data_IF_101428094653
#
_entry.id   IF_101428094653
#
_cell.length_a   1.000
_cell.length_b   1.000
_cell.length_c   1.000
_cell.angle_alpha   90.00
_cell.angle_beta   90.00
_cell.angle_gamma   90.00
#
_symmetry.space_group_name_H-M   'P 1'
#
loop_
_entity.id
_entity.type
_entity.pdbx_description
1 polymer ?
#
# COMPACT_ATOMS: atom_id res chain seq x y z
N UNK A 1 -20.01 8.91 14.29
CA UNK A 1 -21.09 9.76 14.16
C UNK A 1 -20.81 11.31 13.65
N UNK A 2 -20.00 11.30 13.63
CA UNK A 2 -19.71 12.94 13.97
C UNK A 2 -19.22 13.10 12.13
N UNK A 3 -18.04 12.35 12.18
CA UNK A 3 -17.31 11.99 11.19
C UNK A 3 -17.71 11.73 10.08
N UNK A 4 -18.75 10.84 10.38
CA UNK A 4 -19.57 10.43 8.71
C UNK A 4 -20.61 11.39 8.44
N UNK A 5 -21.19 12.10 9.39
CA UNK A 5 -21.67 13.83 9.00
C UNK A 5 -21.15 14.41 8.34
N UNK A 6 -19.48 14.77 8.64
CA UNK A 6 -19.12 15.63 8.02
C UNK A 6 -18.27 14.72 6.90
N UNK A 7 -17.94 14.21 6.48
CA UNK A 7 -17.79 13.29 4.87
C UNK A 7 -19.24 13.54 4.25
N UNK A 8 -20.40 13.14 4.54
CA UNK A 8 -21.41 13.32 3.66
C UNK A 8 -22.31 14.69 3.40
N UNK A 9 -21.45 15.50 4.19
CA UNK A 9 -22.07 17.03 3.99
C UNK A 9 -20.60 17.62 3.09
N UNK A 10 -19.25 16.98 3.24
CA UNK A 10 -18.21 17.37 2.31
C UNK A 10 -18.73 16.73 0.63
N UNK A 11 -19.14 15.96 0.92
CA UNK A 11 -20.01 15.17 -0.14
C UNK A 11 -20.55 15.71 -1.38
N UNK A 12 -21.75 16.51 -0.63
CA UNK A 12 -22.70 17.22 -1.14
C UNK A 12 -21.56 18.41 -1.99
N UNK A 13 -21.57 19.11 -0.80
CA UNK A 13 -20.65 20.39 -1.04
C UNK A 13 -20.00 20.37 -2.92
N UNK A 14 -19.16 19.24 -2.52
CA UNK A 14 -18.51 18.75 -3.80
C UNK A 14 -19.15 18.81 -5.35
N UNK A 15 -20.11 17.94 -4.97
CA UNK A 15 -21.54 17.15 -6.25
C UNK A 15 -21.94 18.65 -6.73
N UNK A 16 -22.66 19.45 -5.67
CA UNK A 16 -23.32 20.72 -6.25
C UNK A 16 -22.03 21.85 -6.79
N UNK A 17 -20.99 21.79 -6.81
CA UNK A 17 -19.76 22.42 -7.12
C UNK A 17 -19.41 21.88 -8.45
N UNK A 18 -19.68 20.46 -8.48
CA UNK A 18 -19.23 19.94 -9.92
C UNK A 18 -20.34 20.70 -10.70
N UNK A 19 -21.98 20.08 -10.52
CA UNK A 19 -22.92 20.57 -10.91
C UNK A 19 -22.72 21.72 -11.72
N UNK A 20 -22.25 22.89 -10.86
CA UNK A 20 -22.29 24.15 -11.45
C UNK A 20 -21.19 24.31 -12.46
N UNK A 21 -20.18 23.43 -11.90
CA UNK A 21 -18.79 23.56 -12.80
C UNK A 21 -18.38 22.62 -13.21
N UNK A 22 -19.06 21.57 -14.46
CA UNK A 22 -18.51 20.68 -14.95
C UNK A 22 -16.61 19.82 -15.31
N UNK A 23 -16.32 21.31 -15.51
CA UNK A 23 -15.19 21.25 -16.14
C UNK A 23 -14.50 21.46 -14.75
N UNK A 24 -14.46 21.90 -13.40
CA UNK A 24 -13.75 21.90 -12.70
C UNK A 24 -12.80 20.65 -11.93
N UNK A 25 -11.52 20.74 -11.93
CA UNK A 25 -10.79 19.98 -11.10
C UNK A 25 -11.34 19.57 -10.00
N UNK A 26 -12.08 20.33 -9.24
CA UNK A 26 -12.65 19.53 -8.09
C UNK A 26 -13.07 18.14 -8.05
N UNK A 27 -13.20 17.40 -9.07
CA UNK A 27 -13.92 16.00 -9.49
C UNK A 27 -12.74 15.34 -8.74
N UNK A 28 -11.68 15.46 -8.77
CA UNK A 28 -10.32 14.89 -7.94
C UNK A 28 -11.05 14.44 -6.30
N UNK A 29 -11.32 15.86 -5.69
CA UNK A 29 -11.35 15.92 -4.33
C UNK A 29 -12.46 14.89 -4.20
N UNK A 30 -13.73 14.90 -5.09
CA UNK A 30 -15.11 14.15 -4.97
C UNK A 30 -14.94 12.81 -4.55
N UNK A 31 -13.94 12.47 -5.74
CA UNK A 31 -13.67 11.01 -5.70
C UNK A 31 -12.77 10.88 -4.97
N UNK A 32 -11.95 11.56 -4.30
CA UNK A 32 -11.22 10.95 -2.91
C UNK A 32 -11.87 10.47 -1.41
N UNK A 33 -13.23 11.80 -1.64
CA UNK A 33 -14.13 11.59 -0.90
C UNK A 33 -15.23 10.44 -0.93
N UNK A 34 -15.66 10.12 -1.78
CA UNK A 34 -16.37 8.94 -2.40
C UNK A 34 -15.34 7.66 -2.11
N UNK A 35 -13.89 7.92 -2.26
CA UNK A 35 -13.33 6.61 -1.87
C UNK A 35 -13.16 6.29 -0.28
N UNK A 36 -12.97 7.38 0.80
CA UNK A 36 -12.93 7.71 1.96
C UNK A 36 -14.56 7.04 2.30
N UNK A 37 -15.31 7.46 1.83
CA UNK A 37 -17.09 6.74 1.88
C UNK A 37 -16.80 5.33 1.43
N UNK A 38 -16.23 4.65 1.36
CA UNK A 38 -16.28 3.18 0.65
C UNK A 38 -16.82 3.12 -0.63
N UNK A 39 -17.39 4.04 -1.62
CA UNK A 39 -18.49 4.07 -2.44
C UNK A 39 -16.96 4.50 -3.72
N UNK A 40 -16.53 2.86 -3.33
CA UNK A 40 -15.11 3.17 -4.58
C UNK A 40 -15.37 2.72 -6.46
N UNK A 41 -16.71 2.78 -6.38
CA UNK A 41 -17.11 2.72 -7.82
C UNK A 41 -17.47 3.90 -8.65
N UNK A 42 -18.15 4.84 -7.63
CA UNK A 42 -18.59 6.25 -8.18
C UNK A 42 -17.40 7.06 -7.73
N UNK A 43 -16.14 6.50 -7.52
CA UNK A 43 -14.80 7.08 -7.36
C UNK A 43 -14.04 6.85 -8.83
N UNK A 44 -13.77 5.50 -9.38
CA UNK A 44 -13.45 5.09 -10.58
C UNK A 44 -13.88 5.83 -11.65
N UNK A 45 -15.42 5.57 -11.40
CA UNK A 45 -15.97 6.46 -12.64
C UNK A 45 -15.76 7.58 -12.63
N UNK A 46 -15.70 8.57 -11.97
CA UNK A 46 -15.65 10.04 -11.83
C UNK A 46 -14.16 10.41 -11.94
N UNK A 47 -13.23 9.32 -11.61
CA UNK A 47 -11.59 9.83 -12.14
C UNK A 47 -11.36 9.18 -13.40
N UNK A 48 -12.08 8.59 -14.51
CA UNK A 48 -11.55 7.87 -15.44
C UNK A 48 -12.56 9.12 -16.51
N UNK A 49 -13.63 9.68 -15.95
CA UNK A 49 -14.46 10.67 -16.91
C UNK A 49 -13.76 12.08 -16.42
N UNK A 50 -13.09 12.39 -15.56
CA UNK A 50 -12.09 13.45 -15.35
C UNK A 50 -11.25 13.59 -16.16
N UNK A 51 -10.66 12.45 -15.83
CA UNK A 51 -9.16 11.88 -16.66
C UNK A 51 -9.48 11.81 -18.49
N UNK A 52 -10.43 12.20 -18.86
CA UNK A 52 -10.46 11.79 -20.72
C UNK A 52 -10.57 13.17 -20.88
N UNK A 53 -11.19 14.41 -20.11
CA UNK A 53 -10.67 15.68 -20.24
C UNK A 53 -9.40 16.15 -19.81
N UNK A 54 -8.67 16.05 -18.54
CA UNK A 54 -7.45 16.29 -18.02
C UNK A 54 -6.58 15.15 -18.15
N UNK A 55 -5.99 14.45 -19.00
CA UNK A 55 -5.05 13.37 -19.07
C UNK A 55 -4.06 13.22 -18.18
N UNK A 56 -3.26 14.62 -17.88
CA UNK A 56 -2.38 14.70 -17.30
C UNK A 56 -2.38 15.06 -15.69
N UNK A 57 -3.52 14.82 -15.58
CA UNK A 57 -4.01 15.36 -13.85
C UNK A 57 -3.68 14.16 -12.66
N UNK A 58 -2.60 14.77 -12.58
CA UNK A 58 -1.85 13.61 -11.65
C UNK A 58 -2.43 13.04 -10.30
N UNK A 59 -2.88 14.30 -9.64
CA UNK A 59 -3.97 13.90 -8.45
C UNK A 59 -5.04 13.20 -8.63
N UNK A 60 -5.42 13.30 -9.89
CA UNK A 60 -6.82 12.29 -10.44
C UNK A 60 -6.42 10.94 -10.41
N UNK A 61 -5.06 10.57 -11.16
CA UNK A 61 -4.71 9.47 -11.22
C UNK A 61 -4.05 8.60 -10.35
N UNK A 62 -3.34 9.02 -9.04
CA UNK A 62 -3.18 8.49 -7.92
C UNK A 62 -4.34 8.50 -7.11
N UNK A 63 -5.13 9.16 -7.12
CA UNK A 63 -6.51 8.56 -6.60
C UNK A 63 -7.49 7.59 -7.00
N UNK A 64 -7.78 7.09 -8.57
CA UNK A 64 -7.50 6.33 -9.29
C UNK A 64 -6.78 5.13 -8.65
N UNK A 65 -5.51 5.33 -8.66
CA UNK A 65 -4.84 4.34 -8.34
C UNK A 65 -5.18 3.63 -7.00
N UNK A 66 -5.09 4.51 -6.25
CA UNK A 66 -5.16 4.01 -4.44
C UNK A 66 -6.57 3.68 -4.58
N UNK A 67 -7.88 3.94 -5.73
CA UNK A 67 -9.24 3.33 -5.55
C UNK A 67 -8.98 2.07 -5.68
N UNK A 68 -8.59 1.75 -7.04
CA UNK A 68 -8.16 0.20 -8.00
C UNK A 68 -7.48 -0.90 -7.05
N UNK A 69 -5.97 0.30 -6.15
CA UNK A 69 -5.33 -1.16 -5.80
C UNK A 69 -6.54 -1.63 -4.05
N UNK A 70 -7.54 -0.75 -3.74
CA UNK A 70 -8.32 -1.14 -2.08
C UNK A 70 -9.22 -1.98 -2.83
N UNK A 71 -9.93 -1.59 -4.10
CA UNK A 71 -10.75 -2.53 -4.56
C UNK A 71 -9.97 -3.96 -5.52
N UNK A 72 -9.05 -4.52 -4.86
CA UNK A 72 -8.42 -5.39 -5.72
C UNK A 72 -7.88 -5.34 -6.87
N UNK A 73 -8.01 -4.29 -7.51
CA UNK A 73 -7.50 -4.74 -9.49
C UNK A 73 -5.98 -3.91 -8.92
N UNK A 74 -4.91 -4.67 -8.55
CA UNK A 74 -4.01 -4.63 -7.90
C UNK A 74 -2.59 -3.93 -9.30
N UNK A 75 -2.97 -4.75 -10.67
CA UNK A 75 -2.48 -4.49 -12.13
C UNK A 75 -3.20 -3.13 -12.90
N UNK A 76 -4.35 -2.76 -12.22
CA UNK A 76 -4.68 -1.73 -13.07
C UNK A 76 -4.04 -0.26 -12.08
N UNK A 77 -4.38 -0.53 -10.97
CA UNK A 77 -3.47 0.54 -9.78
C UNK A 77 -2.02 0.65 -10.08
N UNK A 78 -1.69 -0.14 -10.65
CA UNK A 78 0.05 -0.32 -11.02
C UNK A 78 0.56 0.54 -12.34
N UNK A 79 -0.54 0.49 -13.15
CA UNK A 79 -0.72 0.94 -14.28
C UNK A 79 -0.80 2.55 -14.19
N UNK A 80 -1.89 2.66 -13.25
CA UNK A 80 -2.26 4.15 -13.02
C UNK A 80 -0.25 5.13 -12.47
N UNK A 81 -0.42 3.99 -11.89
CA UNK A 81 1.03 4.44 -10.87
C UNK A 81 2.29 4.57 -11.85
N UNK A 82 2.52 3.83 -12.61
CA UNK A 82 3.41 3.63 -13.47
C UNK A 82 3.34 5.32 -14.37
N UNK A 83 2.00 5.35 -15.11
CA UNK A 83 1.48 6.72 -15.62
C UNK A 83 2.03 8.13 -15.25
N UNK A 84 2.20 7.78 -14.17
CA UNK A 84 2.59 9.05 -13.19
C UNK A 84 3.68 8.97 -12.91
N UNK A 85 4.54 8.29 -12.76
CA UNK A 85 6.23 7.56 -12.90
C UNK A 85 6.69 8.46 -14.15
N UNK A 86 6.20 8.01 -15.66
CA UNK A 86 7.00 8.27 -16.29
C UNK A 86 7.09 9.89 -16.87
N UNK A 87 6.15 10.36 -16.16
CA UNK A 87 6.48 12.20 -15.98
C UNK A 87 6.39 12.29 -15.28
N UNK A 88 6.62 12.17 -13.62
CA UNK A 88 6.96 12.33 -12.76
C UNK A 88 7.77 11.71 -11.78
N UNK A 89 9.29 11.21 -12.34
CA UNK A 89 9.68 10.07 -11.70
C UNK A 89 10.66 10.09 -10.35
N UNK A 90 10.14 11.07 -9.62
CA UNK A 90 10.21 11.74 -8.35
C UNK A 90 9.53 11.53 -7.44
N UNK A 91 8.19 10.99 -7.81
CA UNK A 91 6.99 11.27 -6.75
C UNK A 91 6.62 9.86 -5.99
N UNK A 92 7.35 10.11 -4.66
CA UNK A 92 7.16 9.43 -3.70
C UNK A 92 5.84 8.86 -3.38
N UNK A 93 4.85 9.43 -3.58
CA UNK A 93 3.62 8.76 -3.39
C UNK A 93 3.25 7.71 -4.35
N UNK A 94 3.67 7.63 -5.36
CA UNK A 94 3.75 6.79 -7.03
C UNK A 94 4.69 5.77 -6.50
N UNK A 95 6.08 5.89 -6.19
CA UNK A 95 6.83 4.89 -5.63
C UNK A 95 6.41 3.65 -4.69
N UNK A 96 5.73 4.30 -3.61
CA UNK A 96 5.15 4.18 -2.21
C UNK A 96 3.76 3.11 -2.65
N UNK A 97 2.67 3.76 -3.59
CA UNK A 97 2.03 2.79 -4.07
C UNK A 97 2.48 1.85 -4.95
N UNK A 98 2.94 2.07 -5.67
CA UNK A 98 3.94 0.61 -7.23
C UNK A 98 4.71 -0.10 -5.71
N UNK A 99 4.92 0.30 -4.49
CA UNK A 99 5.55 -0.90 -3.66
C UNK A 99 4.60 -1.64 -2.85
N UNK A 100 3.39 -0.79 -2.61
CA UNK A 100 2.63 -1.64 -1.62
C UNK A 100 1.72 -2.68 -2.80
N UNK A 101 1.17 -2.11 -3.88
CA UNK A 101 0.87 -3.02 -4.80
C UNK A 101 1.76 -4.80 -5.28
N UNK A 102 3.21 -4.15 -5.86
CA UNK A 102 3.97 -5.15 -5.56
C UNK A 102 3.75 -6.41 -4.47
N UNK A 103 4.10 -5.83 -3.21
CA UNK A 103 4.17 -6.54 -1.88
C UNK A 103 2.89 -7.34 -1.83
N UNK A 104 1.95 -6.27 -2.35
CA UNK A 104 0.61 -7.57 -2.53
C UNK A 104 0.34 -8.34 -3.16
N UNK A 105 1.02 -8.55 -4.67
CA UNK A 105 1.34 -9.40 -5.27
C UNK A 105 2.72 -10.23 -5.20
N UNK A 106 2.96 -10.29 -3.89
CA UNK A 106 4.45 -11.25 -3.79
C UNK A 106 5.46 -11.34 -3.94
N UNK A 107 6.01 -9.90 -5.18
CA UNK A 107 6.74 -9.64 -5.66
C UNK A 107 7.30 -8.33 -4.78
N UNK A 108 7.95 -8.94 -3.86
CA UNK A 108 9.09 -8.65 -2.89
C UNK A 108 10.05 -7.67 -3.24
N UNK A 109 10.99 -8.52 -4.12
CA UNK A 109 12.01 -7.59 -4.50
C UNK A 109 11.91 -6.69 -5.25
N UNK A 110 10.75 -6.21 -5.70
CA UNK A 110 10.29 -5.03 -6.73
C UNK A 110 9.91 -3.81 -5.82
N UNK A 111 8.98 -4.32 -4.55
CA UNK A 111 8.69 -3.56 -3.31
C UNK A 111 9.77 -3.01 -2.85
N UNK A 112 10.52 -3.70 -2.36
CA UNK A 112 11.72 -3.26 -1.99
C UNK A 112 12.45 -2.06 -3.05
N UNK A 113 12.90 -2.65 -3.96
CA UNK A 113 13.22 -1.42 -5.16
C UNK A 113 12.29 -0.06 -5.21
N UNK A 114 11.26 -0.42 -5.40
CA UNK A 114 10.23 1.11 -5.10
C UNK A 114 10.30 1.70 -4.15
N UNK A 115 10.62 1.01 -2.94
CA UNK A 115 10.41 1.49 -1.46
C UNK A 115 12.09 2.58 -1.25
N UNK A 116 13.20 1.73 -1.76
CA UNK A 116 14.49 2.48 -2.08
C UNK A 116 14.44 3.85 -2.45
N UNK A 117 13.74 3.67 -3.87
CA UNK A 117 13.00 5.00 -4.23
C UNK A 117 12.61 6.00 -3.35
N UNK A 118 11.75 5.67 -2.62
CA UNK A 118 10.72 6.30 -1.99
C UNK A 118 11.76 6.98 -0.77
N UNK A 119 12.33 6.06 -0.21
CA UNK A 119 13.45 6.43 1.37
C UNK A 119 14.37 7.77 0.41
N UNK A 120 15.29 6.98 -1.03
CA UNK A 120 15.89 8.03 -1.48
C UNK A 120 16.05 9.44 -1.66
N UNK A 121 14.75 9.50 -1.84
CA UNK A 121 13.70 10.91 -2.30
C UNK A 121 13.63 11.82 -1.00
N UNK A 122 12.74 11.00 -0.42
CA UNK A 122 12.48 11.77 1.35
C UNK A 122 12.88 10.65 2.47
N UNK A 123 13.69 10.91 2.86
CA UNK A 123 14.56 10.06 4.04
C UNK A 123 13.46 10.37 5.17
N UNK A 124 12.69 11.21 5.28
CA UNK A 124 11.76 11.57 6.44
C UNK A 124 10.69 10.62 6.13
N UNK A 125 10.08 9.83 5.47
CA UNK A 125 9.53 9.27 5.07
C UNK A 125 9.34 7.92 6.29
N UNK A 126 8.60 7.73 7.27
CA UNK A 126 8.92 7.01 8.05
C UNK A 126 7.98 5.30 7.92
N UNK A 127 6.91 6.04 6.92
CA UNK A 127 6.54 4.45 6.86
C UNK A 127 7.25 3.67 5.27
N UNK A 128 7.93 4.17 4.70
CA UNK A 128 8.44 3.75 3.58
C UNK A 128 10.25 3.29 4.63
N UNK A 129 10.33 3.42 5.34
CA UNK A 129 11.75 3.28 6.05
C UNK A 129 10.88 1.94 6.77
N UNK A 130 9.83 2.04 7.43
CA UNK A 130 9.31 1.07 8.30
C UNK A 130 8.85 -0.08 7.57
N UNK A 131 8.20 0.06 6.29
CA UNK A 131 8.23 -1.12 5.05
C UNK A 131 9.43 -1.51 4.57
N UNK A 132 10.42 -0.71 4.13
CA UNK A 132 11.28 -1.01 3.93
C UNK A 132 12.46 -1.92 4.84
N UNK A 133 12.62 -1.37 5.92
CA UNK A 133 13.65 -2.43 6.76
C UNK A 133 12.57 -3.71 7.06
N UNK A 134 11.38 -3.94 6.84
CA UNK A 134 10.80 -5.35 7.23
C UNK A 134 10.93 -5.89 6.18
N UNK A 135 10.55 -5.78 4.77
CA UNK A 135 10.82 -6.04 3.13
C UNK A 135 12.10 -6.43 3.30
N UNK A 136 13.53 -6.15 3.70
CA UNK A 136 15.04 -6.20 3.72
C UNK A 136 14.81 -7.77 4.48
N UNK A 137 15.70 -9.05 3.90
CA UNK A 137 16.43 -9.78 4.52
C UNK A 137 17.03 -9.63 5.69
N UNK A 138 17.84 -8.49 5.84
CA UNK A 138 19.27 -8.13 6.41
C UNK A 138 18.77 -7.12 7.52
N UNK A 139 17.82 -6.70 7.12
CA UNK A 139 17.60 -5.48 8.16
C UNK A 139 17.04 -5.35 9.55
N UNK A 140 16.63 -6.28 9.76
CA UNK A 140 16.42 -6.90 11.30
C UNK A 140 17.09 -8.52 11.81
N UNK A 141 18.51 -7.98 11.99
CA UNK A 141 18.25 -8.83 13.00
C UNK A 141 17.80 -8.71 14.56
N UNK A 142 16.74 -9.40 15.14
CA UNK A 142 16.77 -9.37 16.29
C UNK A 142 17.95 -8.72 17.41
N UNK A 143 17.95 -8.09 18.51
CA UNK A 143 18.84 -7.32 18.96
C UNK A 143 19.97 -8.60 19.03
N UNK A 144 21.28 -8.79 18.79
CA UNK A 144 22.37 -9.85 19.41
C UNK A 144 22.11 -10.30 20.54
N UNK A 145 21.74 -11.66 20.29
CA UNK A 145 21.84 -12.35 21.44
C UNK A 145 20.34 -12.97 22.01
N UNK A 146 19.79 -12.88 20.95
CA UNK A 146 18.08 -13.64 21.46
C UNK A 146 18.22 -15.08 20.44
N UNK A 147 18.01 -15.99 21.23
CA UNK A 147 17.61 -17.47 20.94
C UNK A 147 16.74 -17.92 19.71
N UNK A 148 15.98 -16.85 19.77
CA UNK A 148 15.04 -16.44 18.14
C UNK A 148 15.78 -15.64 16.74
N UNK A 149 16.69 -14.96 17.14
CA UNK A 149 17.56 -14.10 15.79
C UNK A 149 18.38 -15.50 15.38
N UNK A 150 18.82 -16.66 16.00
CA UNK A 150 19.38 -17.86 15.64
C UNK A 150 18.54 -18.71 14.80
N UNK A 151 17.40 -19.14 15.27
CA UNK A 151 16.22 -19.06 14.89
C UNK A 151 15.76 -18.71 13.24
N UNK A 152 15.66 -17.54 13.42
CA UNK A 152 15.06 -16.82 12.37
C UNK A 152 16.32 -16.60 11.27
N UNK A 153 17.82 -16.60 11.71
CA UNK A 153 18.68 -17.02 10.50
C UNK A 153 18.86 -18.12 9.85
N UNK A 154 18.07 -19.07 10.33
CA UNK A 154 18.30 -20.64 9.88
C UNK A 154 17.33 -20.87 8.64
N UNK A 155 17.85 -20.74 7.89
CA UNK A 155 16.70 -21.30 6.28
C UNK A 155 15.63 -22.33 6.62
N UNK A 156 16.01 -23.56 7.67
CA UNK A 156 15.22 -24.15 7.81
C UNK A 156 13.69 -24.21 8.82
N UNK A 157 13.71 -22.94 9.15
CA UNK A 157 12.50 -22.38 9.95
C UNK A 157 12.03 -21.28 8.93
N UNK A 158 12.19 -21.40 7.34
CA UNK A 158 11.52 -20.32 7.03
C UNK A 158 10.65 -21.16 6.01
N UNK A 159 9.59 -21.31 6.85
CA UNK A 159 8.53 -22.15 6.45
C UNK A 159 7.10 -21.38 6.85
N UNK A 160 5.85 -21.44 6.16
CA UNK A 160 4.18 -20.93 6.27
C UNK A 160 4.13 -21.54 7.79
N UNK A 161 4.16 -22.84 8.27
CA UNK A 161 4.19 -23.30 9.55
C UNK A 161 4.57 -22.13 10.11
N UNK A 162 5.89 -22.15 10.51
CA UNK A 162 6.86 -21.32 11.88
C UNK A 162 6.10 -19.75 11.94
N UNK A 163 6.27 -19.10 10.46
CA UNK A 163 5.36 -17.82 10.41
C UNK A 163 4.21 -17.86 11.11
N UNK A 164 3.00 -18.59 10.47
CA UNK A 164 1.93 -18.83 11.15
C UNK A 164 2.17 -18.89 13.01
N UNK A 165 2.71 -19.47 13.14
CA UNK A 165 3.13 -20.05 15.04
C UNK A 165 3.56 -18.78 15.65
N UNK A 166 4.71 -18.13 14.87
CA UNK A 166 4.62 -16.59 15.39
C UNK A 166 3.98 -15.99 15.58
N UNK A 167 2.91 -15.59 14.02
CA UNK A 167 1.66 -14.91 13.92
C UNK A 167 0.57 -15.21 15.28
N UNK A 168 0.47 -16.41 15.76
CA UNK A 168 -0.59 -17.27 16.69
C UNK A 168 -0.12 -16.61 17.83
N UNK A 169 1.54 -16.02 18.54
CA UNK A 169 2.10 -16.14 19.70
C UNK A 169 2.12 -14.53 19.56
N UNK A 170 1.67 -13.64 18.77
CA UNK A 170 1.60 -12.69 18.53
C UNK A 170 3.30 -11.50 18.72
N UNK A 171 3.88 -12.84 18.17
CA UNK A 171 5.32 -12.55 17.95
C UNK A 171 5.21 -11.67 16.19
N UNK A 172 4.80 -10.94 15.90
CA UNK A 172 4.67 -10.07 14.33
C UNK A 172 5.62 -10.05 13.72
N UNK A 173 6.48 -8.63 14.47
CA UNK A 173 7.57 -8.76 13.75
C UNK A 173 8.46 -9.97 13.35
N UNK A 174 8.96 -11.01 13.95
CA UNK A 174 9.07 -12.33 13.45
C UNK A 174 7.99 -12.70 12.48
N UNK A 175 6.48 -13.11 12.95
CA UNK A 175 5.77 -13.53 12.03
C UNK A 175 6.34 -13.11 10.61
N UNK A 176 5.96 -11.35 10.59
CA UNK A 176 6.51 -10.88 9.60
C UNK A 176 7.89 -11.39 8.62
N UNK A 177 8.69 -11.45 9.09
CA UNK A 177 10.23 -12.06 8.78
C UNK A 177 9.72 -13.19 8.09
N UNK A 178 9.73 -13.94 8.64
CA UNK A 178 10.07 -15.02 8.05
C UNK A 178 8.73 -15.23 7.18
N UNK A 179 7.19 -15.21 7.30
CA UNK A 179 6.53 -15.12 5.89
C UNK A 179 7.09 -14.36 4.76
N UNK A 180 7.66 -12.69 4.76
CA UNK A 180 8.31 -12.29 3.69
C UNK A 180 9.32 -13.36 3.25
N UNK A 181 10.04 -13.62 4.04
CA UNK A 181 10.68 -14.80 2.97
C UNK A 181 10.01 -16.34 2.47
N UNK A 182 9.54 -16.72 3.32
CA UNK A 182 8.14 -17.35 1.95
C UNK A 182 7.51 -17.32 1.11
N UNK A 183 7.04 -16.08 1.03
CA UNK A 183 6.94 -15.04 0.04
C UNK A 183 7.14 -15.14 -1.09
N UNK A 184 9.13 -14.54 -0.92
CA UNK A 184 9.87 -14.46 -2.01
C UNK A 184 10.42 -15.80 -2.61
N UNK A 185 10.31 -16.80 -1.71
CA UNK A 185 10.59 -18.27 -1.95
C UNK A 185 9.54 -18.52 -3.11
N UNK A 186 8.02 -18.47 -3.21
CA UNK A 186 7.25 -18.87 -3.45
C UNK A 186 6.00 -17.73 -3.43
N UNK A 187 5.84 -16.92 -4.70
CA UNK A 187 5.37 -15.82 -5.00
C UNK A 187 3.84 -16.16 -5.00
N UNK A 188 3.42 -17.31 -5.68
CA UNK A 188 2.24 -17.23 -5.83
C UNK A 188 1.05 -18.08 -4.62
N UNK A 189 1.77 -18.49 -3.35
CA UNK A 189 1.38 -19.09 -2.37
C UNK A 189 0.68 -17.66 -1.66
N UNK A 190 -0.67 -17.95 -1.84
CA UNK A 190 -1.57 -17.18 -1.25
C UNK A 190 -1.81 -17.43 -0.48
N UNK A 191 -1.61 -18.39 0.20
CA UNK A 191 -2.09 -18.31 2.19
C UNK A 191 -0.39 -18.07 2.60
N UNK A 192 0.52 -18.09 2.19
CA UNK A 192 1.61 -16.91 2.64
C UNK A 192 1.75 -15.71 2.84
N UNK A 193 0.99 -15.02 1.28
CA UNK A 193 0.54 -13.68 1.25
C UNK A 193 -0.45 -13.03 2.30
N UNK A 194 -1.80 -13.95 2.61
CA UNK A 194 -2.55 -13.59 3.39
C UNK A 194 -1.81 -13.87 4.73
N UNK A 195 -1.40 -14.24 5.13
CA UNK A 195 -0.43 -14.33 6.83
C UNK A 195 0.42 -13.68 7.16
N UNK A 196 1.21 -12.75 5.54
CA UNK A 196 1.51 -11.87 5.85
C UNK A 196 0.89 -10.15 6.46
N UNK A 197 0.18 -10.50 4.86
CA UNK A 197 -0.90 -9.20 5.32
C UNK A 197 -1.08 -9.11 6.75
N UNK A 198 -1.86 -10.56 7.32
CA UNK A 198 -2.47 -10.34 8.71
C UNK A 198 -1.13 -9.98 9.62
N UNK A 199 0.47 -10.18 9.51
CA UNK A 199 1.24 -9.87 10.23
C UNK A 199 1.21 -8.48 10.72
N UNK A 200 1.25 -7.70 9.51
CA UNK A 200 1.75 -6.44 8.68
C UNK A 200 0.62 -5.70 9.45
N UNK A 201 -0.66 -6.02 9.65
CA UNK A 201 -1.83 -5.19 9.95
C UNK A 201 -1.79 -5.66 11.75
N UNK A 202 -1.14 -6.83 12.16
CA UNK A 202 -1.40 -6.43 13.23
C UNK A 202 -0.09 -5.96 14.17
N UNK A 203 1.20 -5.62 13.50
CA UNK A 203 1.98 -4.64 14.11
C UNK A 203 1.50 -3.09 13.71
N UNK A 204 0.84 -2.83 13.00
CA UNK A 204 0.60 -1.44 12.65
C UNK A 204 -0.37 -1.00 14.05
N UNK A 205 -1.64 -1.61 14.26
CA UNK A 205 -2.24 -1.72 15.27
C UNK A 205 -1.55 -1.53 16.84
N UNK A 206 -0.46 -2.22 16.91
CA UNK A 206 0.59 -2.07 18.62
C UNK A 206 1.53 -0.97 18.15
N UNK A 207 1.71 -0.17 17.30
CA UNK A 207 2.20 1.17 17.28
C UNK A 207 1.89 2.51 17.24
N UNK A 208 0.31 2.38 16.93
CA UNK A 208 -0.91 3.83 17.25
C UNK A 208 -1.29 3.87 18.69
#
# INVERSE_FOLDING_TARGET
MSDERGLADAIRRHEERLARDPESLAFAQLADLYRKAGRAADAVALCREGLQRWPHYTTARLILAKTLLADGQAEAALAEANAILQTSPKDVQCHRLAAEVHRRAGRIDAAVAHLDKAVGLDPGDRESNALLALLRPDATTPGEGSSLARVLSDETFVTLSFGTVCLEQGLNDEAALVLTRVVRRSPDNTEARERLEAALRARSRRRG
#
